data_IF_870511586868
#
_entry.id   IF_870511586868
#
_cell.length_a   1.000
_cell.length_b   1.000
_cell.length_c   1.000
_cell.angle_alpha   90.00
_cell.angle_beta   90.00
_cell.angle_gamma   90.00
#
_symmetry.space_group_name_H-M   'P 1'
#
loop_
_entity.id
_entity.type
_entity.pdbx_description
1 polymer ?
#
# COMPACT_ATOMS: atom_id res chain seq x y z
N UNK A 1 5.81 22.52 5.07
CA UNK A 1 6.59 21.53 4.95
C UNK A 1 5.95 20.02 6.14
N UNK A 2 4.97 19.24 5.54
CA UNK A 2 4.35 18.74 6.24
C UNK A 2 5.07 17.97 7.20
N UNK A 3 4.16 17.49 8.35
CA UNK A 3 4.94 16.59 9.51
C UNK A 3 4.66 15.16 9.00
N UNK A 4 5.49 13.98 8.99
CA UNK A 4 4.60 12.75 8.97
C UNK A 4 3.93 12.46 10.39
N UNK A 5 3.06 11.80 10.15
CA UNK A 5 2.30 11.43 11.05
C UNK A 5 2.64 10.64 12.43
N UNK A 6 3.03 10.28 13.58
CA UNK A 6 3.80 9.29 14.55
C UNK A 6 3.52 8.04 14.49
N UNK A 7 2.26 7.59 13.96
CA UNK A 7 2.04 6.20 13.48
C UNK A 7 2.84 5.76 12.38
N UNK A 8 2.80 6.70 11.29
CA UNK A 8 3.57 6.85 9.97
C UNK A 8 5.05 6.77 10.11
N UNK A 9 5.47 7.35 11.08
CA UNK A 9 6.82 7.06 11.30
C UNK A 9 7.33 5.68 12.06
N UNK A 10 6.47 5.50 12.64
CA UNK A 10 6.61 3.76 13.41
C UNK A 10 6.58 2.70 12.64
N UNK A 11 5.05 2.95 11.71
CA UNK A 11 5.43 2.03 10.98
C UNK A 11 6.57 1.83 9.64
N UNK A 12 7.06 3.09 9.48
CA UNK A 12 7.90 2.99 8.17
C UNK A 12 9.28 2.30 9.53
N UNK A 13 9.48 3.00 10.54
CA UNK A 13 10.84 2.32 11.00
C UNK A 13 10.74 1.18 11.42
N UNK A 14 9.57 1.04 11.92
CA UNK A 14 9.03 -0.87 12.68
C UNK A 14 8.21 -1.14 11.70
N UNK A 15 8.45 -2.11 10.67
CA UNK A 15 7.44 -2.40 9.68
C UNK A 15 6.68 -3.33 10.83
N UNK A 16 5.46 -4.14 10.34
CA UNK A 16 5.25 -4.69 10.91
C UNK A 16 5.61 -6.00 10.22
N UNK A 17 5.84 -6.26 8.88
CA UNK A 17 6.04 -7.17 8.07
C UNK A 17 5.60 -8.42 7.81
N UNK A 18 3.78 -7.86 7.77
CA UNK A 18 2.28 -8.84 8.01
C UNK A 18 2.31 -10.19 6.98
N UNK A 19 2.95 -9.53 5.69
CA UNK A 19 3.08 -10.55 4.31
C UNK A 19 3.67 -11.06 4.52
N UNK A 20 4.74 -11.67 5.64
CA UNK A 20 5.60 -12.85 5.54
C UNK A 20 5.07 -13.83 6.05
N UNK A 21 3.61 -13.56 7.26
CA UNK A 21 2.47 -14.33 7.46
C UNK A 21 1.81 -15.49 6.06
N UNK A 22 2.13 -14.61 4.96
CA UNK A 22 0.91 -14.90 3.37
C UNK A 22 1.92 -15.93 3.17
N UNK A 23 3.57 -15.82 2.82
CA UNK A 23 5.04 -16.76 2.49
C UNK A 23 5.38 -17.47 3.03
N UNK A 24 5.22 -17.42 4.63
CA UNK A 24 6.29 -17.97 5.07
C UNK A 24 5.55 -18.82 6.29
N UNK A 25 4.51 -18.18 6.54
CA UNK A 25 3.71 -18.34 7.82
C UNK A 25 3.71 -17.82 9.09
N UNK A 26 2.60 -18.24 9.60
CA UNK A 26 2.47 -18.14 11.09
C UNK A 26 3.86 -17.89 12.11
N UNK A 27 4.53 -19.30 12.41
CA UNK A 27 5.36 -19.60 12.70
C UNK A 27 7.28 -18.70 12.82
N UNK A 28 7.34 -18.80 11.17
CA UNK A 28 8.40 -17.70 10.73
C UNK A 28 8.45 -16.52 11.07
N UNK A 29 6.66 -15.76 11.09
CA UNK A 29 6.57 -14.29 11.73
C UNK A 29 6.80 -14.20 12.75
N UNK A 30 6.20 -15.10 13.82
CA UNK A 30 6.45 -15.03 15.03
C UNK A 30 8.07 -15.23 15.71
N UNK A 31 8.99 -16.24 15.31
CA UNK A 31 10.25 -16.66 15.64
C UNK A 31 11.18 -15.16 14.38
N UNK A 32 10.22 -14.44 13.83
CA UNK A 32 11.07 -13.06 13.63
C UNK A 32 10.67 -11.51 14.49
N UNK A 33 10.02 -12.14 15.54
CA UNK A 33 9.83 -11.13 16.34
C UNK A 33 10.13 -11.36 17.47
N UNK A 34 10.92 -12.49 17.54
CA UNK A 34 11.90 -13.27 18.98
C UNK A 34 12.66 -12.24 19.25
N UNK A 35 13.57 -11.26 18.19
CA UNK A 35 14.73 -11.01 18.05
C UNK A 35 13.90 -9.15 18.33
N UNK A 36 13.38 -8.90 18.63
CA UNK A 36 12.72 -7.51 18.95
C UNK A 36 12.26 -7.20 20.30
N UNK A 37 13.15 -6.21 21.02
CA UNK A 37 12.71 -5.98 22.59
C UNK A 37 10.99 -5.77 22.76
N UNK A 38 10.78 -6.46 23.68
CA UNK A 38 9.42 -6.91 23.97
C UNK A 38 8.59 -5.63 23.55
N UNK A 39 8.92 -4.18 23.60
CA UNK A 39 7.85 -2.87 23.32
C UNK A 39 7.82 -2.94 21.86
N UNK A 40 8.68 -3.42 20.79
CA UNK A 40 8.92 -3.10 19.23
C UNK A 40 8.38 -4.87 18.91
N UNK A 41 8.43 -5.60 19.87
CA UNK A 41 7.22 -6.65 18.78
C UNK A 41 5.93 -6.27 19.41
N UNK A 42 5.17 -6.05 20.67
CA UNK A 42 3.97 -5.19 20.98
C UNK A 42 3.56 -4.44 19.50
N UNK A 43 4.71 -3.18 19.55
CA UNK A 43 4.18 -2.69 18.29
C UNK A 43 4.11 -3.12 16.86
N UNK A 44 4.23 -3.92 16.46
CA UNK A 44 4.78 -4.38 15.41
C UNK A 44 3.76 -5.24 15.27
N UNK A 45 2.93 -6.12 15.92
CA UNK A 45 1.92 -7.00 16.18
C UNK A 45 0.79 -5.57 16.10
N UNK A 46 1.08 -4.61 16.98
CA UNK A 46 -0.18 -3.69 17.09
C UNK A 46 -0.27 -3.13 14.94
N UNK A 47 0.73 -2.44 14.73
CA UNK A 47 0.57 -2.44 13.41
C UNK A 47 -0.04 -3.52 12.31
N UNK A 48 0.48 -4.54 12.43
CA UNK A 48 -0.23 -4.97 11.50
C UNK A 48 -1.64 -5.44 11.70
N UNK A 49 -2.24 -5.26 12.94
CA UNK A 49 -3.55 -4.77 13.19
C UNK A 49 -4.13 -3.91 12.50
N UNK A 50 -3.32 -2.96 12.23
CA UNK A 50 -4.00 -1.57 11.70
C UNK A 50 -3.99 -1.91 10.47
N UNK A 51 -3.07 -2.32 9.48
CA UNK A 51 -3.25 -2.74 8.26
C UNK A 51 -4.27 -3.29 8.07
N UNK A 52 -4.55 -4.63 8.74
CA UNK A 52 -6.44 -5.08 8.68
C UNK A 52 -7.29 -4.04 9.19
N UNK A 53 -7.31 -3.07 9.38
CA UNK A 53 -8.06 -1.91 9.64
C UNK A 53 -8.63 -1.01 8.62
N UNK A 54 -9.82 -0.49 8.28
CA UNK A 54 -10.32 0.47 6.99
C UNK A 54 -11.57 1.22 7.98
N UNK A 55 -11.36 2.82 8.03
CA UNK A 55 -12.40 3.40 8.55
C UNK A 55 -14.11 3.01 7.78
N UNK A 56 -15.03 3.42 8.84
CA UNK A 56 -16.29 2.92 8.03
C UNK A 56 -16.57 1.30 7.40
N UNK A 57 -15.17 0.43 7.77
CA UNK A 57 -15.67 -1.15 7.59
C UNK A 57 -16.94 -1.96 8.21
N UNK A 58 -17.34 -1.89 6.92
CA UNK A 58 -19.24 -3.05 7.68
C UNK A 58 -18.83 -4.37 7.65
N UNK A 59 -16.99 -5.55 7.56
CA UNK A 59 -16.84 -6.11 7.79
C UNK A 59 -16.57 -6.43 9.05
N UNK A 60 -15.94 -5.40 9.90
CA UNK A 60 -15.62 -5.36 11.22
C UNK A 60 -14.60 -6.41 10.92
N UNK A 61 -14.54 -7.16 12.32
CA UNK A 61 -13.42 -8.04 12.56
C UNK A 61 -13.22 -9.32 11.44
N UNK A 62 -14.38 -9.61 10.65
CA UNK A 62 -14.48 -10.51 9.90
C UNK A 62 -13.20 -10.93 8.72
N UNK A 63 -12.81 -9.28 8.32
CA UNK A 63 -12.21 -9.46 7.14
C UNK A 63 -10.30 -10.33 7.91
N UNK A 64 -10.19 -9.36 9.15
CA UNK A 64 -9.26 -9.69 10.01
C UNK A 64 -9.22 -11.30 10.43
N UNK A 65 -10.05 -11.69 10.70
CA UNK A 65 -10.18 -13.26 11.47
C UNK A 65 -10.35 -14.32 9.83
N UNK A 66 -11.06 -13.73 8.71
CA UNK A 66 -10.78 -14.76 7.34
C UNK A 66 -9.71 -14.94 6.74
N UNK A 67 -8.58 -13.82 6.87
CA UNK A 67 -7.15 -14.09 6.33
C UNK A 67 -6.22 -14.76 7.41
N UNK A 68 -4.77 -14.76 6.84
CA UNK A 68 -3.71 -15.10 7.36
C UNK A 68 -3.41 -14.36 8.96
N UNK A 69 -3.33 -13.19 8.69
CA UNK A 69 -3.66 -12.38 9.62
C UNK A 69 -4.65 -12.38 10.87
N UNK A 70 -5.56 -13.44 11.17
CA UNK A 70 -6.02 -13.74 11.94
C UNK A 70 -5.24 -14.98 12.67
N UNK A 71 -4.61 -15.74 12.52
CA UNK A 71 -3.77 -16.52 13.20
C UNK A 71 -2.50 -15.79 13.94
N UNK A 72 -3.01 -14.39 14.59
CA UNK A 72 -1.88 -13.80 15.18
C UNK A 72 -3.08 -13.47 16.22
N UNK A 73 -4.37 -13.74 16.18
CA UNK A 73 -4.98 -13.08 17.16
C UNK A 73 -5.08 -13.25 18.63
N UNK A 74 -4.24 -14.01 19.20
CA UNK A 74 -4.04 -15.02 21.03
C UNK A 74 -2.42 -13.57 20.51
N UNK A 75 -1.68 -13.40 19.92
CA UNK A 75 -0.77 -12.86 20.22
C UNK A 75 -1.25 -10.82 20.13
N UNK A 76 -1.28 -10.92 19.19
CA UNK A 76 -2.74 -9.33 19.05
C UNK A 76 -3.71 -8.88 20.34
N UNK A 77 -4.19 -9.83 21.09
CA UNK A 77 -4.50 -9.66 21.99
C UNK A 77 -3.56 -9.38 23.33
N UNK A 78 -2.37 -10.01 23.42
CA UNK A 78 -1.73 -9.96 24.56
C UNK A 78 -1.37 -8.32 24.47
N UNK A 79 -0.77 -7.67 22.92
CA UNK A 79 0.02 -6.62 22.93
C UNK A 79 -1.20 -5.76 22.98
N UNK A 80 -2.40 -5.46 22.83
CA UNK A 80 -3.58 -4.81 23.04
C UNK A 80 -4.00 -4.68 24.84
N UNK A 81 -3.57 -5.95 24.93
CA UNK A 81 -3.49 -5.94 26.72
C UNK A 81 -2.69 -5.13 27.23
N UNK A 82 -1.22 -4.92 26.90
CA UNK A 82 -0.19 -4.26 26.75
C UNK A 82 -0.40 -2.84 26.98
N UNK A 83 -0.83 -2.47 25.82
CA UNK A 83 -1.05 -1.17 25.41
C UNK A 83 -2.38 -0.54 25.58
N UNK A 84 -3.14 -1.62 26.87
CA UNK A 84 -4.16 -0.49 27.80
C UNK A 84 -5.15 -0.74 26.35
N UNK A 85 -5.17 -1.19 25.58
CA UNK A 85 -6.09 -0.51 24.01
C UNK A 85 -7.56 -1.81 24.46
N UNK A 86 -8.00 -1.42 25.81
CA UNK A 86 -8.93 -2.52 26.62
C UNK A 86 -10.67 -2.90 25.71
N UNK A 87 -10.98 -1.42 25.14
CA UNK A 87 -12.27 -2.41 23.81
C UNK A 87 -11.39 -3.08 22.86
N UNK A 88 -10.54 -2.31 22.22
CA UNK A 88 -10.15 -3.67 21.15
C UNK A 88 -9.37 -5.21 21.47
N UNK A 89 -9.05 -4.60 22.92
CA UNK A 89 -8.83 -6.13 23.28
C UNK A 89 -9.74 -6.78 23.71
N UNK A 90 -10.94 -6.69 24.39
CA UNK A 90 -12.50 -7.19 24.12
C UNK A 90 -12.60 -7.39 22.78
N UNK A 91 -12.91 -6.63 21.75
CA UNK A 91 -13.02 -7.64 20.64
C UNK A 91 -12.51 -8.64 20.13
N UNK A 92 -11.24 -8.46 20.30
CA UNK A 92 -10.00 -9.53 19.85
C UNK A 92 -10.88 -10.78 20.50
N UNK A 93 -11.18 -10.79 21.80
CA UNK A 93 -10.97 -11.88 22.75
C UNK A 93 -12.67 -12.54 22.77
N UNK A 94 -13.35 -11.59 22.36
CA UNK A 94 -14.82 -12.11 21.80
C UNK A 94 -14.95 -12.59 20.36
N UNK A 95 -13.58 -11.81 19.54
CA UNK A 95 -13.54 -12.87 18.15
C UNK A 95 -13.14 -14.15 17.76
N UNK A 96 -11.75 -14.30 18.80
CA UNK A 96 -11.43 -15.43 18.83
C UNK A 96 -12.77 -16.44 19.77
N UNK A 97 -13.36 -16.25 20.57
CA UNK A 97 -14.21 -17.20 21.02
C UNK A 97 -15.58 -17.46 20.45
N UNK A 98 -15.50 -17.18 19.47
CA UNK A 98 -16.53 -17.02 17.80
C UNK A 98 -16.05 -18.56 16.95
N UNK A 99 -14.72 -19.00 17.47
CA UNK A 99 -14.66 -20.17 16.65
C UNK A 99 -14.34 -21.42 17.77
N UNK A 100 -15.02 -21.14 18.80
CA UNK A 100 -15.25 -21.89 20.32
C UNK A 100 -14.44 -21.96 20.93
N UNK A 101 -14.44 -22.74 22.16
CA UNK A 101 -13.65 -23.01 23.17
C UNK A 101 -11.91 -22.59 23.25
N UNK A 102 -11.80 -23.38 21.99
CA UNK A 102 -10.21 -23.02 21.59
C UNK A 102 -10.29 -22.58 20.25
N UNK A 103 -9.32 -21.37 20.40
CA UNK A 103 -9.27 -20.62 19.17
C UNK A 103 -8.40 -21.21 18.22
N UNK A 104 -8.50 -21.60 16.57
CA UNK A 104 -7.76 -22.14 15.64
C UNK A 104 -6.83 -21.13 15.05
N UNK A 105 -5.97 -21.12 15.70
CA UNK A 105 -4.56 -20.31 14.75
C UNK A 105 -4.24 -20.63 13.49
N UNK A 106 -4.47 -22.20 13.06
CA UNK A 106 -4.62 -22.73 11.90
C UNK A 106 -5.58 -22.34 11.15
N UNK A 107 -5.30 -22.06 10.13
CA UNK A 107 -5.96 -20.97 8.82
C UNK A 107 -7.69 -22.19 8.27
N UNK A 108 -7.24 -23.36 7.87
CA UNK A 108 -7.68 -24.54 7.08
C UNK A 108 -8.64 -24.77 8.59
N UNK A 109 -8.30 -24.83 9.56
CA UNK A 109 -9.58 -24.74 10.94
C UNK A 109 -10.31 -23.83 10.92
N UNK A 110 -9.81 -22.19 10.95
CA UNK A 110 -10.95 -21.37 11.04
C UNK A 110 -11.75 -21.16 10.36
N UNK A 111 -11.49 -21.70 8.55
CA UNK A 111 -12.28 -21.47 7.86
C UNK A 111 -13.42 -22.27 7.51
N UNK A 112 -13.36 -23.44 8.45
CA UNK A 112 -14.75 -24.19 8.93
C UNK A 112 -15.77 -23.68 9.11
N UNK A 113 -15.45 -22.39 10.09
CA UNK A 113 -16.55 -21.66 10.69
C UNK A 113 -17.38 -20.63 9.65
N UNK A 114 -16.70 -20.43 8.67
CA UNK A 114 -17.10 -18.77 7.74
C UNK A 114 -17.65 -19.60 6.80
N UNK A 115 -19.07 -19.15 6.31
CA UNK A 115 -19.74 -19.15 4.95
C UNK A 115 -18.54 -18.67 4.10
N UNK A 116 -17.92 -17.59 3.71
CA UNK A 116 -17.44 -16.81 3.07
C UNK A 116 -15.77 -16.47 3.45
N UNK A 117 -14.54 -17.09 2.40
CA UNK A 117 -13.53 -17.17 3.27
C UNK A 117 -12.84 -17.14 1.93
N UNK A 118 -11.68 -16.18 1.64
CA UNK A 118 -10.37 -16.37 0.54
C UNK A 118 -9.59 -16.83 0.71
N UNK A 119 -9.41 -17.80 1.73
CA UNK A 119 -7.82 -18.47 1.82
C UNK A 119 -7.95 -19.88 0.92
N UNK A 120 -9.29 -20.52 0.25
CA UNK A 120 -9.46 -21.33 0.24
C UNK A 120 -9.77 -21.10 -1.61
N UNK A 121 -9.26 -19.61 -1.91
CA UNK A 121 -8.63 -19.59 -3.64
C UNK A 121 -7.70 -20.37 -4.02
N UNK A 122 -6.78 -19.95 -3.05
CA UNK A 122 -5.27 -20.64 -3.16
C UNK A 122 -5.28 -21.73 -4.08
N UNK A 123 -6.30 -22.63 -3.11
CA UNK A 123 -6.42 -23.78 -3.54
C UNK A 123 -7.52 -24.22 -4.53
N UNK A 124 -8.31 -23.11 -5.50
CA UNK A 124 -8.74 -23.11 -6.84
C UNK A 124 -10.11 -23.60 -6.21
N UNK A 125 -10.96 -23.40 -4.92
CA UNK A 125 -12.16 -23.37 -4.70
C UNK A 125 -12.81 -22.10 -4.71
N UNK A 126 -13.74 -21.95 -5.67
CA UNK A 126 -14.45 -20.92 -5.64
C UNK A 126 -14.92 -20.29 -4.51
N UNK A 127 -15.54 -18.96 -3.98
CA UNK A 127 -16.16 -19.32 -2.83
C UNK A 127 -17.68 -18.92 -3.19
N UNK A 128 -18.05 -19.46 -2.25
CA UNK A 128 -19.87 -20.09 -2.35
C UNK A 128 -20.29 -18.66 -1.87
N UNK A 129 -20.86 -17.38 -2.77
CA UNK A 129 -20.97 -16.57 -2.59
C UNK A 129 -22.60 -16.43 -2.12
N UNK A 130 -23.37 -17.69 -2.46
CA UNK A 130 -25.15 -18.05 -2.57
C UNK A 130 -25.23 -18.44 -1.04
N UNK A 131 -23.46 -19.13 -0.15
CA UNK A 131 -24.20 -19.35 1.12
C UNK A 131 -24.67 -18.20 2.01
N UNK A 132 -25.58 -17.99 2.47
CA UNK A 132 -25.69 -17.39 3.85
C UNK A 132 -24.84 -17.55 5.05
N UNK A 133 -24.47 -16.13 5.42
CA UNK A 133 -23.28 -15.52 6.45
C UNK A 133 -23.95 -17.08 7.70
N UNK A 134 -22.54 -17.75 8.46
CA UNK A 134 -22.79 -18.14 9.53
C UNK A 134 -22.86 -17.37 10.77
N UNK A 135 -23.59 -17.75 12.05
CA UNK A 135 -23.48 -17.48 13.11
C UNK A 135 -22.14 -17.16 13.66
N UNK A 136 -20.94 -17.03 13.17
CA UNK A 136 -19.71 -16.80 13.29
C UNK A 136 -19.44 -15.62 12.50
N UNK A 137 -19.76 -15.69 11.14
CA UNK A 137 -19.67 -14.35 10.00
C UNK A 137 -20.53 -13.37 11.11
N UNK A 138 -21.97 -13.70 11.39
CA UNK A 138 -22.34 -12.32 11.69
C UNK A 138 -22.16 -11.80 13.20
N UNK A 139 -21.35 -12.45 13.87
CA UNK A 139 -21.02 -12.20 15.35
C UNK A 139 -19.84 -11.21 14.57
N UNK A 140 -18.42 -11.62 13.96
CA UNK A 140 -17.18 -10.91 13.80
C UNK A 140 -17.85 -9.22 13.07
N UNK A 141 -18.71 -9.54 12.06
CA UNK A 141 -18.99 -8.64 11.79
C UNK A 141 -19.37 -7.08 12.77
N UNK A 142 -20.44 -7.71 13.47
CA UNK A 142 -21.25 -7.14 15.23
C UNK A 142 -19.82 -6.57 15.72
N UNK A 143 -19.10 -7.34 16.32
CA UNK A 143 -18.35 -6.93 17.39
C UNK A 143 -16.97 -6.08 16.87
N UNK A 144 -16.74 -5.96 15.63
CA UNK A 144 -15.85 -5.01 14.54
C UNK A 144 -15.65 -3.91 14.66
N UNK A 145 -17.59 -3.35 15.30
CA UNK A 145 -17.70 -1.99 15.45
C UNK A 145 -16.45 -0.66 16.30
N UNK A 146 -15.78 -1.46 17.11
CA UNK A 146 -14.94 -0.20 17.88
C UNK A 146 -13.54 -0.57 16.83
N UNK A 147 -13.04 -1.41 16.15
CA UNK A 147 -12.07 -0.92 15.25
C UNK A 147 -12.20 -0.27 13.77
N UNK A 148 -13.72 -0.07 13.56
CA UNK A 148 -13.83 0.66 12.63
C UNK A 148 -13.30 2.46 13.01
N UNK A 149 -13.45 3.00 13.82
CA UNK A 149 -12.17 4.07 13.99
C UNK A 149 -11.09 3.58 13.85
N UNK A 150 -10.19 3.79 13.12
CA UNK A 150 -9.00 3.36 12.51
C UNK A 150 -8.09 4.92 12.86
N UNK A 151 -8.41 6.04 12.83
CA UNK A 151 -7.76 6.70 13.32
C UNK A 151 -7.45 7.34 14.90
N UNK A 152 -8.95 6.33 15.80
CA UNK A 152 -8.77 6.07 17.04
C UNK A 152 -7.48 5.07 17.52
N UNK A 153 -7.56 3.81 16.70
CA UNK A 153 -6.95 2.85 16.37
C UNK A 153 -5.37 3.50 16.84
N UNK A 154 -5.02 4.61 15.67
CA UNK A 154 -3.58 4.39 15.49
C UNK A 154 -3.33 5.83 16.31
N UNK A 155 -4.24 6.33 17.44
CA UNK A 155 -3.95 7.38 18.20
C UNK A 155 -3.36 6.58 18.93
N UNK A 156 -4.28 4.83 19.83
CA UNK A 156 -3.57 4.27 20.92
C UNK A 156 -2.39 3.83 20.65
N UNK A 157 -1.83 3.36 19.09
CA UNK A 157 -0.89 2.99 19.10
C UNK A 157 0.39 4.11 19.51
N UNK A 158 0.15 5.04 18.76
CA UNK A 158 1.24 6.45 19.38
C UNK A 158 1.62 6.43 20.55
N UNK A 159 0.48 6.32 21.63
CA UNK A 159 0.14 6.57 23.06
C UNK A 159 0.58 5.08 23.99
N UNK A 160 0.94 3.92 23.15
CA UNK A 160 1.44 2.94 23.87
C UNK A 160 2.54 3.37 23.55
N UNK A 161 3.52 3.89 22.66
CA UNK A 161 4.63 4.37 22.66
C UNK A 161 4.95 5.52 23.16
N UNK A 162 4.01 6.70 23.36
CA UNK A 162 4.24 7.88 24.09
C UNK A 162 4.49 7.38 25.86
N UNK A 163 3.58 6.76 26.43
CA UNK A 163 3.14 6.35 28.09
C UNK A 163 4.28 5.97 28.57
N UNK A 164 5.68 5.31 27.86
CA UNK A 164 6.69 5.46 28.73
C UNK A 164 8.43 5.72 27.83
N UNK A 165 9.02 6.58 29.05
CA UNK A 165 10.35 7.71 28.36
C UNK A 165 10.98 6.49 27.63
N UNK A 166 11.33 5.83 27.43
CA UNK A 166 12.23 4.66 26.68
C UNK A 166 11.77 4.45 25.87
N UNK A 167 10.22 4.42 25.53
CA UNK A 167 9.32 4.16 24.03
C UNK A 167 9.47 5.17 23.50
N UNK A 168 9.09 5.98 24.29
CA UNK A 168 9.11 7.51 23.63
C UNK A 168 10.32 8.08 23.08
N UNK A 169 11.77 7.67 23.61
CA UNK A 169 12.79 7.77 23.56
C UNK A 169 12.71 7.02 21.51
N UNK A 170 12.67 6.07 21.57
CA UNK A 170 12.74 5.37 20.37
C UNK A 170 11.64 5.86 19.31
N UNK A 171 10.54 6.21 19.78
CA UNK A 171 9.59 7.09 18.43
C UNK A 171 10.41 8.19 18.02
N UNK A 172 11.46 9.05 18.91
CA UNK A 172 11.91 10.51 18.53
C UNK A 172 13.21 9.78 17.66
N UNK A 173 13.92 8.82 18.13
CA UNK A 173 15.06 8.22 17.29
C UNK A 173 14.37 8.15 15.73
N UNK A 174 13.09 7.18 15.76
CA UNK A 174 12.71 6.88 14.55
C UNK A 174 12.39 7.43 13.53
N UNK A 175 12.06 8.87 14.25
CA UNK A 175 11.26 9.67 13.05
C UNK A 175 12.94 11.12 12.49
N UNK A 176 13.85 11.01 13.90
CA UNK A 176 15.40 11.17 12.95
C UNK A 176 16.03 10.58 11.85
N UNK A 177 15.85 8.97 12.02
CA UNK A 177 16.71 8.45 11.35
C UNK A 177 15.78 8.15 10.13
N UNK A 178 14.56 8.38 9.88
CA UNK A 178 14.02 8.30 8.31
C UNK A 178 14.63 8.54 7.41
N UNK A 179 15.23 7.64 6.52
CA UNK A 179 15.72 8.19 5.14
C UNK A 179 14.99 8.75 4.36
N UNK A 180 15.51 9.37 3.33
CA UNK A 180 15.38 10.04 1.96
C UNK A 180 14.40 9.07 1.57
N UNK A 181 14.42 7.94 1.37
CA UNK A 181 13.58 7.01 0.54
C UNK A 181 12.01 6.73 1.16
N UNK A 182 12.42 6.62 2.54
CA UNK A 182 11.08 6.43 3.37
C UNK A 182 10.29 7.41 3.62
N UNK A 183 10.92 8.76 3.95
CA UNK A 183 10.23 9.79 3.44
C UNK A 183 9.73 10.40 2.24
N UNK A 184 10.46 9.58 1.53
CA UNK A 184 9.99 9.80 -0.41
C UNK A 184 8.22 9.01 -0.39
N UNK A 185 8.40 7.68 0.26
CA UNK A 185 7.34 6.89 -0.38
C UNK A 185 5.76 7.37 0.70
N UNK A 186 6.34 7.80 1.54
CA UNK A 186 5.22 8.66 2.08
C UNK A 186 4.41 9.48 1.49
N UNK A 187 5.55 10.30 0.99
CA UNK A 187 4.74 11.45 0.03
C UNK A 187 4.70 11.01 -1.44
N UNK A 188 4.80 10.46 -1.85
CA UNK A 188 4.36 9.59 -2.90
C UNK A 188 3.24 9.26 -2.69
N UNK A 189 2.54 8.23 -1.24
CA UNK A 189 1.57 7.77 -1.00
C UNK A 189 0.75 8.93 -1.12
N UNK A 190 0.98 10.14 -0.18
CA UNK A 190 0.04 11.46 -0.09
C UNK A 190 -0.40 11.51 -1.54
N UNK A 191 0.68 11.93 -2.80
CA UNK A 191 0.15 12.43 -3.61
C UNK A 191 -0.71 11.50 -4.62
N UNK A 192 -0.07 10.25 -4.71
CA UNK A 192 -1.20 9.23 -5.57
C UNK A 192 -2.98 9.61 -4.81
N UNK A 193 -2.79 9.52 -3.79
CA UNK A 193 -4.19 9.70 -3.11
C UNK A 193 -5.20 11.14 -3.91
N UNK A 194 -4.44 11.96 -4.37
CA UNK A 194 -4.86 13.19 -4.69
C UNK A 194 -4.68 13.61 -6.13
N UNK A 195 -3.76 11.93 -6.88
CA UNK A 195 -3.49 12.46 -8.28
C UNK A 195 -5.13 12.65 -9.54
N UNK A 196 -4.51 13.42 -10.14
CA UNK A 196 -5.73 14.10 -11.69
C UNK A 196 -5.75 12.66 -12.41
N UNK A 197 -6.79 11.96 -12.52
CA UNK A 197 -7.53 11.57 -13.49
C UNK A 197 -6.67 11.63 -15.43
N UNK A 198 -6.27 10.33 -15.68
CA UNK A 198 -6.02 10.42 -17.02
C UNK A 198 -6.99 10.54 -17.93
N UNK A 199 -8.19 9.98 -17.44
CA UNK A 199 -9.20 10.13 -18.23
C UNK A 199 -9.92 12.11 -18.74
N UNK A 200 -11.09 11.64 -19.62
CA UNK A 200 -11.42 13.31 -20.16
C UNK A 200 -11.00 13.48 -21.10
N UNK A 201 -10.91 15.15 -21.43
CA UNK A 201 -10.08 15.72 -22.38
C UNK A 201 -8.98 16.31 -22.45
N UNK A 202 -8.52 16.23 -23.49
CA UNK A 202 -6.86 16.70 -22.82
C UNK A 202 -6.42 18.34 -21.90
N UNK A 203 -7.37 19.02 -22.29
CA UNK A 203 -7.38 20.08 -22.08
C UNK A 203 -7.64 20.38 -20.22
N UNK A 204 -8.69 19.40 -19.51
CA UNK A 204 -8.71 18.78 -18.14
C UNK A 204 -7.38 18.14 -17.55
N UNK A 205 -7.43 17.51 -18.60
CA UNK A 205 -6.20 16.63 -17.84
C UNK A 205 -5.32 17.25 -17.41
N UNK A 206 -4.66 18.10 -18.47
CA UNK A 206 -3.35 19.29 -18.87
C UNK A 206 -3.72 20.34 -17.13
N UNK A 207 -4.91 20.24 -17.34
CA UNK A 207 -5.19 21.28 -16.22
C UNK A 207 -4.61 20.58 -14.39
N UNK A 208 -5.49 19.18 -14.84
CA UNK A 208 -4.93 18.62 -13.54
C UNK A 208 -3.92 18.40 -13.02
N UNK A 209 -3.14 18.20 -14.12
CA UNK A 209 -1.41 17.74 -13.76
C UNK A 209 -0.56 19.06 -13.89
N UNK A 210 -1.06 19.88 -14.31
CA UNK A 210 -0.06 21.40 -14.75
C UNK A 210 -0.52 22.51 -13.16
N UNK A 211 -1.33 22.09 -12.43
CA UNK A 211 -2.04 22.66 -10.98
C UNK A 211 -1.03 22.10 -10.23
N UNK A 212 -0.03 21.41 -10.00
CA UNK A 212 0.03 20.78 -9.04
C UNK A 212 1.91 21.42 -9.39
N UNK A 213 2.24 21.78 -8.26
CA UNK A 213 4.25 22.63 -7.88
C UNK A 213 5.28 21.55 -8.60
N UNK A 214 5.73 21.93 -9.60
CA UNK A 214 6.78 21.25 -10.86
C UNK A 214 7.71 20.04 -9.77
N UNK A 215 7.91 20.41 -8.32
CA UNK A 215 8.48 19.78 -7.46
C UNK A 215 8.05 18.59 -7.14
N UNK A 216 6.61 18.73 -6.72
CA UNK A 216 5.99 17.70 -6.44
C UNK A 216 5.07 17.17 -7.53
N UNK A 217 4.91 17.21 -8.63
CA UNK A 217 4.75 16.68 -10.12
C UNK A 217 5.53 16.06 -10.43
N UNK A 218 7.29 16.47 -10.71
CA UNK A 218 8.29 15.36 -10.62
C UNK A 218 8.14 14.33 -9.83
N UNK A 219 7.27 14.33 -8.65
CA UNK A 219 7.60 12.93 -7.55
C UNK A 219 6.25 12.15 -8.21
N UNK A 220 5.23 12.78 -8.23
CA UNK A 220 4.12 12.17 -8.53
C UNK A 220 4.21 11.20 -10.13
N UNK A 221 4.56 12.00 -11.07
CA UNK A 221 4.41 11.35 -12.42
C UNK A 221 5.77 10.19 -12.45
N UNK A 222 7.08 10.31 -11.46
CA UNK A 222 7.57 9.15 -11.84
C UNK A 222 7.13 7.88 -10.68
N UNK A 223 6.62 8.10 -9.80
CA UNK A 223 5.61 7.25 -8.87
C UNK A 223 4.97 6.45 -9.53
N UNK A 224 3.96 7.42 -10.70
CA UNK A 224 3.07 6.66 -11.14
C UNK A 224 3.87 5.93 -12.52
N UNK A 225 4.57 6.40 -13.24
CA UNK A 225 5.57 5.52 -14.15
C UNK A 225 6.28 4.08 -13.62
N UNK A 226 6.66 4.59 -12.53
CA UNK A 226 7.52 3.35 -11.84
C UNK A 226 6.42 2.31 -11.37
N UNK A 227 5.24 2.63 -11.10
CA UNK A 227 4.67 1.42 -10.78
C UNK A 227 3.75 1.01 -12.09
N UNK A 228 3.67 1.76 -13.30
CA UNK A 228 3.04 0.91 -14.40
C UNK A 228 4.09 0.15 -15.00
N UNK A 229 5.58 0.44 -15.40
CA UNK A 229 6.54 -0.42 -15.07
C UNK A 229 6.75 -1.72 -14.65
N UNK A 230 6.41 -1.48 -13.11
CA UNK A 230 6.62 -2.79 -12.04
C UNK A 230 5.46 -3.87 -12.58
N UNK A 231 4.08 -3.16 -13.02
CA UNK A 231 2.75 -4.28 -12.69
C UNK A 231 2.80 -4.50 -14.09
N UNK A 232 3.22 -3.89 -15.50
CA UNK A 232 3.06 -4.64 -16.89
C UNK A 232 4.05 -3.54 -17.91
N UNK A 233 5.26 -3.05 -17.79
CA UNK A 233 6.33 -2.52 -18.51
C UNK A 233 5.48 -0.94 -19.05
N UNK A 234 5.89 -0.70 -19.88
CA UNK A 234 6.00 0.23 -21.38
C UNK A 234 4.18 0.58 -21.91
N UNK A 235 3.80 -1.12 -22.21
CA UNK A 235 3.11 -1.23 -22.93
C UNK A 235 1.85 -0.83 -21.74
N UNK A 236 1.89 -1.04 -20.53
CA UNK A 236 0.77 -0.88 -19.76
C UNK A 236 0.95 0.77 -19.57
N UNK A 237 1.94 1.22 -19.33
CA UNK A 237 2.02 2.96 -19.33
C UNK A 237 1.69 3.32 -19.95
N UNK A 238 1.28 2.96 -21.51
CA UNK A 238 0.70 3.66 -22.75
C UNK A 238 -0.57 3.48 -22.63
N UNK A 239 -0.82 2.64 -22.55
CA UNK A 239 -2.42 2.21 -22.36
C UNK A 239 -3.27 2.33 -21.71
N UNK A 240 -2.79 2.50 -20.01
CA UNK A 240 -3.46 3.30 -18.98
C UNK A 240 -3.50 4.59 -19.21
N UNK A 241 -4.44 5.09 -18.22
CA UNK A 241 -4.50 6.63 -17.91
C UNK A 241 -3.42 6.90 -17.64
N UNK A 242 -2.24 6.55 -17.16
CA UNK A 242 -1.04 7.12 -16.58
C UNK A 242 -0.31 7.53 -18.27
N UNK A 243 -0.58 7.00 -19.28
CA UNK A 243 0.24 7.44 -20.42
C UNK A 243 -0.29 8.62 -20.87
N UNK A 244 -1.79 9.38 -20.43
CA UNK A 244 -1.70 10.63 -19.78
C UNK A 244 -0.46 11.61 -19.83
N UNK A 245 0.61 11.23 -18.89
CA UNK A 245 1.17 11.86 -18.29
C UNK A 245 2.83 11.18 -19.12
N UNK A 246 2.95 10.94 -20.15
CA UNK A 246 4.12 10.66 -20.87
C UNK A 246 4.88 11.88 -20.95
N UNK A 247 4.71 13.21 -21.85
CA UNK A 247 5.40 14.34 -21.91
C UNK A 247 5.83 14.80 -20.40
N UNK A 248 4.91 15.13 -19.05
CA UNK A 248 5.78 15.11 -17.64
C UNK A 248 6.55 13.87 -17.43
N UNK A 249 6.41 12.75 -17.89
CA UNK A 249 7.47 11.42 -17.40
C UNK A 249 9.52 11.82 -17.86
N UNK A 250 8.72 12.32 -19.19
CA UNK A 250 9.96 12.70 -19.84
C UNK A 250 10.77 14.15 -19.28
N UNK A 251 9.66 14.94 -18.94
CA UNK A 251 10.42 16.43 -18.03
C UNK A 251 11.07 15.90 -16.93
N UNK A 252 10.12 15.12 -16.40
CA UNK A 252 10.58 14.47 -14.62
C UNK A 252 11.64 13.68 -14.85
N UNK A 253 12.01 12.88 -15.76
CA UNK A 253 13.23 11.94 -15.74
C UNK A 253 14.24 13.31 -16.24
N UNK A 254 14.54 14.13 -16.72
CA UNK A 254 15.39 14.90 -17.23
C UNK A 254 15.68 15.81 -15.93
N UNK A 255 14.70 16.36 -14.82
CA UNK A 255 14.73 17.05 -13.67
C UNK A 255 15.43 16.32 -12.48
N UNK A 256 15.33 14.81 -12.41
CA UNK A 256 16.30 14.01 -12.02
C UNK A 256 17.72 13.38 -12.45
N UNK A 257 17.96 13.78 -13.42
CA UNK A 257 19.16 13.38 -14.15
C UNK A 257 19.34 12.45 -14.67
N UNK A 258 18.58 11.52 -15.29
CA UNK A 258 18.26 10.91 -16.07
C UNK A 258 17.58 11.01 -17.84
N UNK A 259 18.58 11.60 -18.46
CA UNK A 259 17.83 11.89 -20.06
C UNK A 259 18.05 10.83 -20.59
N UNK A 260 18.30 9.62 -20.63
CA UNK A 260 18.66 8.49 -21.06
C UNK A 260 17.43 7.52 -21.29
N UNK A 261 16.85 7.56 -20.01
CA UNK A 261 15.64 7.13 -19.76
C UNK A 261 14.50 7.83 -20.57
N UNK A 262 14.81 9.53 -20.38
CA UNK A 262 13.94 9.96 -21.07
C UNK A 262 13.25 10.10 -22.21
N UNK A 263 14.69 9.68 -23.10
CA UNK A 263 14.73 9.78 -24.41
C UNK A 263 14.01 7.73 -25.08
N UNK A 264 14.21 7.40 -24.20
CA UNK A 264 13.35 5.81 -24.46
C UNK A 264 11.51 6.42 -24.01
N UNK A 265 11.35 7.20 -22.97
CA UNK A 265 9.88 7.61 -23.37
C UNK A 265 9.58 8.16 -24.79
N UNK A 266 10.44 9.11 -25.21
CA UNK A 266 9.87 9.93 -26.32
C UNK A 266 9.90 9.07 -27.47
N UNK A 267 10.79 8.07 -27.55
CA UNK A 267 10.17 6.96 -28.49
C UNK A 267 9.19 6.04 -28.94
N UNK A 268 8.73 5.79 -27.21
CA UNK A 268 7.29 5.44 -27.05
C UNK A 268 6.47 5.96 -27.78
N UNK A 269 6.54 7.02 -27.24
CA UNK A 269 5.93 8.41 -27.33
C UNK A 269 5.48 8.89 -28.84
N UNK A 270 6.81 8.36 -30.16
CA UNK A 270 6.94 8.49 -31.07
C UNK A 270 6.18 7.35 -31.54
N UNK A 271 5.60 6.84 -31.35
CA UNK A 271 4.71 5.63 -31.86
C UNK A 271 3.39 5.82 -31.93
N UNK A 272 2.96 6.57 -31.53
CA UNK A 272 1.94 7.40 -31.55
C UNK A 272 1.68 8.53 -32.39
N UNK A 273 0.41 8.94 -33.07
CA UNK A 273 0.06 10.30 -33.96
C UNK A 273 0.91 11.40 -33.29
N UNK A 274 0.74 12.42 -34.40
CA UNK A 274 1.49 13.34 -34.11
C UNK A 274 0.70 14.86 -33.80
N UNK A 275 0.41 15.77 -32.85
CA UNK A 275 0.92 15.45 -31.75
C UNK A 275 0.31 14.37 -30.46
N UNK A 276 1.12 14.18 -29.83
CA UNK A 276 1.01 12.91 -28.59
C UNK A 276 -0.61 12.85 -28.16
N UNK A 277 -1.47 11.90 -28.48
CA UNK A 277 -2.56 11.96 -27.94
C UNK A 277 -2.67 12.24 -26.50
N UNK A 278 -2.70 13.08 -25.83
CA UNK A 278 -2.87 12.60 -23.99
C UNK A 278 -4.34 11.74 -23.50
N UNK A 279 -5.23 12.09 -24.15
CA UNK A 279 -6.80 11.91 -23.90
C UNK A 279 -6.22 9.72 -23.92
N UNK A 280 -6.68 9.26 -22.70
CA UNK A 280 -6.48 7.62 -22.84
C UNK A 280 -7.16 6.79 -23.46
N UNK A 281 -8.67 7.72 -23.72
CA UNK A 281 -9.82 7.02 -24.81
C UNK A 281 -8.74 7.12 -26.28
N UNK A 282 -8.63 8.09 -26.19
CA UNK A 282 -7.68 8.42 -28.15
C UNK A 282 -6.32 7.88 -28.22
N UNK A 283 -5.80 7.52 -27.19
CA UNK A 283 -4.66 6.15 -27.43
C UNK A 283 -4.90 5.20 -27.78
N UNK A 284 -6.01 5.12 -27.02
CA UNK A 284 -6.45 3.13 -27.17
C UNK A 284 -7.39 3.21 -28.36
N UNK A 285 -7.89 4.15 -28.96
CA UNK A 285 -9.08 4.21 -30.23
C UNK A 285 -7.95 4.18 -31.12
N UNK A 286 -6.48 4.70 -31.26
CA UNK A 286 -5.62 4.94 -32.08
C UNK A 286 -4.69 4.39 -32.25
N UNK A 287 -4.47 3.51 -31.66
CA UNK A 287 -2.94 2.52 -31.41
C UNK A 287 -3.12 1.26 -30.59
N UNK A 288 -4.29 0.86 -29.91
CA UNK A 288 -4.64 -0.21 -29.44
C UNK A 288 -5.85 -1.18 -29.34
N UNK A 289 -6.55 -0.79 -30.33
CA UNK A 289 -7.56 -1.00 -31.01
C UNK A 289 -7.37 -2.07 -32.05
N UNK A 290 -6.68 -3.10 -32.05
CA UNK A 290 -5.87 -4.37 -32.83
C UNK A 290 -5.68 -5.46 -31.84
N UNK A 291 -5.58 -6.63 -32.43
CA UNK A 291 -4.88 -8.06 -31.79
C UNK A 291 -3.39 -7.75 -31.78
N UNK A 292 -3.07 -8.34 -30.38
CA UNK A 292 -1.39 -8.18 -30.11
C UNK A 292 -0.45 -8.42 -31.59
N UNK A 293 0.22 -7.58 -31.84
CA UNK A 293 1.37 -7.56 -32.92
C UNK A 293 2.55 -6.55 -32.83
N UNK A 294 3.13 -6.84 -33.70
CA UNK A 294 4.95 -6.25 -33.31
C UNK A 294 4.84 -4.83 -32.94
N UNK A 295 3.97 -3.98 -33.61
CA UNK A 295 4.38 -2.64 -32.59
C UNK A 295 3.98 -2.85 -31.18
N UNK A 296 3.03 -3.32 -30.86
CA UNK A 296 2.83 -3.78 -29.09
C UNK A 296 4.18 -4.48 -28.70
N UNK A 297 4.96 -5.58 -29.58
CA UNK A 297 6.34 -5.87 -28.80
C UNK A 297 7.53 -5.27 -29.23
N UNK A 298 7.26 -4.13 -29.84
CA UNK A 298 8.56 -2.99 -30.00
C UNK A 298 8.35 -2.28 -29.01
N UNK A 299 6.56 -1.67 -28.72
CA UNK A 299 6.43 -0.43 -27.07
C UNK A 299 6.89 -1.21 -25.79
N UNK A 300 6.49 -3.04 -26.09
CA UNK A 300 6.94 -3.36 -24.62
C UNK A 300 8.39 -3.78 -24.27
N UNK A 301 8.94 -3.90 -25.74
CA UNK A 301 10.38 -3.63 -25.70
C UNK A 301 11.09 -2.75 -25.00
N UNK A 302 10.66 -1.76 -24.92
CA UNK A 302 11.08 -0.11 -24.32
C UNK A 302 11.19 -0.38 -22.83
N UNK A 303 10.68 -1.50 -22.17
CA UNK A 303 10.62 -1.49 -21.15
C UNK A 303 12.08 -1.90 -20.34
N UNK A 304 12.45 -2.83 -21.23
CA UNK A 304 13.95 -3.00 -20.99
C UNK A 304 15.06 -2.19 -20.96
N UNK A 305 14.93 -1.06 -21.71
CA UNK A 305 15.59 0.09 -21.46
C UNK A 305 15.80 1.28 -20.64
N UNK A 306 14.68 0.74 -19.77
CA UNK A 306 14.23 1.48 -18.72
C UNK A 306 14.48 0.54 -17.65
N UNK A 307 13.96 -0.77 -17.08
CA UNK A 307 14.55 -1.23 -15.91
C UNK A 307 15.58 -1.54 -15.43
N UNK A 308 15.43 -1.68 -14.53
CA UNK A 308 16.70 -1.48 -13.28
C UNK A 308 17.61 -0.16 -13.31
N UNK A 309 16.97 0.50 -14.14
CA UNK A 309 17.05 1.84 -13.47
C UNK A 309 16.87 2.27 -11.97
N UNK A 310 17.38 2.90 -11.14
CA UNK A 310 16.87 3.48 -9.37
C UNK A 310 16.58 4.40 -9.72
N UNK A 311 15.30 5.05 -10.26
CA UNK A 311 14.34 5.82 -9.94
C UNK A 311 14.07 6.37 -9.01
N UNK A 312 14.09 5.41 -7.75
CA UNK A 312 13.32 5.80 -6.71
C UNK A 312 14.38 6.52 -6.04
N UNK A 313 15.70 6.20 -6.08
CA UNK A 313 16.65 7.05 -5.08
C UNK A 313 17.23 7.65 -5.68
N UNK A 314 17.03 8.49 -7.02
CA UNK A 314 17.30 9.94 -8.06
C UNK A 314 15.82 10.70 -7.72
N UNK A 315 15.27 10.08 -7.89
CA UNK A 315 13.46 10.91 -6.84
C UNK A 315 13.95 10.99 -5.92
N UNK A 316 14.20 10.35 -4.42
CA UNK A 316 14.94 10.83 -3.11
C UNK A 316 15.96 12.02 -3.02
N UNK A 317 16.82 11.90 -3.92
CA UNK A 317 18.00 13.03 -3.66
C UNK A 317 17.05 14.29 -4.05
N UNK A 318 16.78 14.74 -5.47
CA UNK A 318 15.54 15.42 -6.09
C UNK A 318 15.34 15.68 -5.48
N UNK A 319 13.97 15.29 -4.32
CA UNK A 319 13.16 16.08 -3.39
C UNK A 319 14.10 16.01 -2.16
N UNK A 320 14.97 15.68 -1.84
CA UNK A 320 15.76 16.33 -0.96
C UNK A 320 16.46 17.30 -0.96
N UNK A 321 17.05 17.68 -2.48
CA UNK A 321 17.49 18.95 -2.57
C UNK A 321 16.46 20.09 -2.44
N UNK A 322 15.56 19.80 -3.14
CA UNK A 322 13.95 20.87 -3.03
C UNK A 322 13.87 21.32 -1.69
N UNK A 323 13.95 20.49 -0.49
CA UNK A 323 13.39 20.43 0.94
C UNK A 323 12.04 20.20 0.87
N UNK A 324 11.58 19.44 -0.09
CA UNK A 324 9.80 18.61 -0.50
C UNK A 324 9.79 17.60 0.41
N UNK A 325 10.70 16.88 0.76
CA UNK A 325 10.52 15.75 1.70
C UNK A 325 9.61 16.12 2.95
N UNK A 326 8.73 15.04 3.31
CA UNK A 326 7.95 15.47 4.46
C UNK A 326 9.15 15.38 6.22
N UNK A 327 8.86 16.17 7.06
CA UNK A 327 9.80 15.66 8.70
C UNK A 327 8.93 14.97 9.24
#
# INVERSE_FOLDING_TARGET
>A
MQRIPDYEVLSMAYPSRAVTLVTDGRDVYLASLANDPPAIRNLRLLLALGESLADGSKDGMHQYFSTQAGALAPEVLQALRAAGMTTEAQAIEQGMAAFGSSYPTDDRKRDGFLAQSFLRIQEGIAPDFDKPPTATDNLLRRIGTPLADKTGYMAGVVDYMRRDPQRAALMEQAREHLTNEQRLGYLEGCLLQGSPSGFGDEATIRKGIEAMPQALRTVLVMAVFSGELFNGGMHQFFSNSSGAWAPYVVQAMRDIGMPQAATTVEKGMAMFPHPYPISTDDRRRLAFHHEWNSWDDELDGLTGDVDGQDFEAAVAVYAAARGILPR
#
